data_IF_741794292632
#
_entry.id   IF_741794292632
#
_cell.length_a   1.000
_cell.length_b   1.000
_cell.length_c   1.000
_cell.angle_alpha   90.00
_cell.angle_beta   90.00
_cell.angle_gamma   90.00
#
_symmetry.space_group_name_H-M   'P 1'
#
loop_
_entity.id
_entity.type
_entity.pdbx_description
1 polymer ?
#
# COMPACT_ATOMS: atom_id res chain seq x y z
N UNK A 1 44.20 -30.88 -33.38
CA UNK A 1 43.84 -29.39 -33.86
C UNK A 1 42.46 -28.59 -34.22
N UNK A 2 42.10 -29.64 -33.97
CA UNK A 2 40.37 -29.04 -34.68
C UNK A 2 39.57 -28.81 -33.56
N UNK A 3 39.34 -28.95 -32.40
CA UNK A 3 38.09 -28.98 -31.22
C UNK A 3 38.56 -27.23 -30.39
N UNK A 4 39.92 -26.72 -30.60
CA UNK A 4 40.35 -25.80 -29.79
C UNK A 4 40.21 -24.38 -31.18
N UNK A 5 39.58 -24.30 -32.49
CA UNK A 5 39.41 -23.41 -33.07
C UNK A 5 38.12 -23.17 -33.18
N UNK A 6 37.07 -24.23 -32.91
CA UNK A 6 35.47 -24.11 -32.86
C UNK A 6 35.08 -23.46 -31.34
N UNK A 7 36.06 -23.59 -30.45
CA UNK A 7 35.26 -22.99 -29.01
C UNK A 7 36.53 -21.18 -29.44
N UNK A 8 36.99 -21.00 -30.16
CA UNK A 8 37.24 -19.72 -30.36
C UNK A 8 36.57 -18.57 -31.12
N UNK A 9 35.79 -19.32 -32.01
CA UNK A 9 34.78 -18.50 -32.85
C UNK A 9 33.33 -18.45 -32.31
N UNK A 10 32.65 -19.47 -31.91
CA UNK A 10 31.89 -18.78 -30.11
C UNK A 10 31.96 -18.38 -29.33
N UNK A 11 33.00 -17.83 -28.82
CA UNK A 11 33.30 -17.07 -27.64
C UNK A 11 33.36 -15.18 -28.34
N UNK A 12 33.78 -15.57 -29.75
CA UNK A 12 34.15 -14.49 -30.36
C UNK A 12 32.55 -13.29 -30.80
N UNK A 13 31.94 -14.34 -31.53
CA UNK A 13 30.61 -14.70 -31.46
C UNK A 13 29.77 -13.90 -30.84
N UNK A 14 29.65 -14.39 -29.45
CA UNK A 14 28.89 -14.40 -28.05
C UNK A 14 29.77 -12.61 -27.68
N UNK A 15 30.73 -12.64 -27.71
CA UNK A 15 31.40 -11.10 -27.65
C UNK A 15 30.72 -10.18 -28.58
N UNK A 16 30.90 -10.32 -29.42
CA UNK A 16 30.37 -9.14 -30.45
C UNK A 16 28.91 -9.06 -30.77
N UNK A 17 28.01 -10.07 -30.62
CA UNK A 17 26.66 -9.81 -29.73
C UNK A 17 26.34 -9.09 -29.09
N UNK A 18 27.24 -9.48 -27.71
CA UNK A 18 27.19 -8.79 -26.94
C UNK A 18 27.19 -7.52 -26.58
N UNK A 19 28.60 -6.82 -27.28
CA UNK A 19 28.89 -5.65 -27.48
C UNK A 19 27.51 -4.75 -28.51
N UNK A 20 27.11 -5.23 -29.32
CA UNK A 20 26.26 -4.65 -30.53
C UNK A 20 24.68 -4.71 -29.62
N UNK A 21 24.28 -5.65 -28.63
CA UNK A 21 23.01 -5.35 -28.20
C UNK A 21 23.64 -4.17 -26.57
N UNK A 22 24.63 -4.04 -26.49
CA UNK A 22 25.07 -2.95 -25.07
C UNK A 22 25.20 -1.69 -26.38
N UNK A 23 25.20 -1.57 -27.42
CA UNK A 23 25.60 -0.54 -28.22
C UNK A 23 24.04 -0.25 -28.85
N UNK A 24 23.25 -0.78 -29.06
CA UNK A 24 21.65 -0.80 -29.12
C UNK A 24 21.15 -0.14 -27.73
N UNK A 25 21.25 -0.08 -27.27
CA UNK A 25 20.95 -0.11 -25.46
C UNK A 25 20.92 1.37 -25.43
N UNK A 26 22.40 1.64 -25.54
CA UNK A 26 23.05 3.24 -25.28
C UNK A 26 22.21 4.10 -26.27
N UNK A 27 22.34 3.62 -27.66
CA UNK A 27 21.72 4.48 -28.56
C UNK A 27 19.93 4.63 -28.63
N UNK A 28 19.60 3.71 -28.10
CA UNK A 28 17.75 3.78 -27.35
C UNK A 28 17.89 4.66 -26.17
N UNK A 29 18.78 4.52 -25.15
CA UNK A 29 19.15 5.73 -23.71
C UNK A 29 18.99 7.32 -24.63
N UNK A 30 20.56 7.15 -25.47
CA UNK A 30 20.62 8.62 -26.05
C UNK A 30 19.34 9.53 -27.03
N UNK A 31 18.71 8.16 -27.51
CA UNK A 31 17.41 8.71 -28.60
C UNK A 31 16.39 8.83 -27.34
N UNK A 32 16.18 8.70 -26.43
CA UNK A 32 15.48 8.97 -25.34
C UNK A 32 15.33 10.15 -24.56
N UNK A 33 16.87 10.40 -24.62
CA UNK A 33 17.58 11.23 -23.45
C UNK A 33 17.40 12.90 -24.58
N UNK A 34 17.48 12.39 -25.76
CA UNK A 34 17.58 13.88 -26.84
C UNK A 34 15.95 13.59 -26.87
N UNK A 35 15.10 12.67 -27.05
CA UNK A 35 13.49 13.23 -27.19
C UNK A 35 13.23 13.97 -25.88
N UNK A 36 13.55 13.49 -25.05
CA UNK A 36 13.31 14.55 -23.11
C UNK A 36 13.65 15.76 -23.20
N UNK A 37 14.83 16.22 -23.69
CA UNK A 37 15.29 17.24 -24.23
C UNK A 37 14.63 18.24 -25.20
N UNK A 38 14.01 17.60 -26.05
CA UNK A 38 13.65 18.36 -27.29
C UNK A 38 12.12 19.75 -26.77
N UNK A 39 12.36 20.64 -26.67
CA UNK A 39 11.73 21.32 -25.43
C UNK A 39 10.68 21.73 -26.30
N UNK A 40 9.20 21.88 -25.88
CA UNK A 40 7.67 22.30 -26.56
C UNK A 40 7.97 23.00 -27.75
N UNK A 41 7.07 23.60 -27.74
CA UNK A 41 6.49 24.86 -28.75
C UNK A 41 6.36 26.03 -28.03
N UNK A 42 5.70 25.89 -26.67
CA UNK A 42 5.99 26.88 -25.82
C UNK A 42 7.34 26.63 -24.87
N UNK A 43 7.65 25.91 -24.88
CA UNK A 43 9.16 25.97 -24.26
C UNK A 43 10.08 26.72 -25.22
N UNK A 44 10.48 26.81 -26.14
CA UNK A 44 11.18 27.26 -27.21
C UNK A 44 10.82 29.02 -27.15
N UNK A 45 10.00 29.45 -26.72
CA UNK A 45 10.08 30.93 -26.42
C UNK A 45 10.45 31.50 -25.15
N UNK A 46 10.64 30.36 -24.08
CA UNK A 46 11.41 30.64 -22.81
C UNK A 46 13.30 30.50 -22.70
N UNK A 47 13.41 31.50 -22.02
CA UNK A 47 15.32 31.53 -21.96
C UNK A 47 15.74 30.52 -21.11
N UNK A 48 16.41 29.88 -21.33
CA UNK A 48 17.51 29.05 -20.98
C UNK A 48 17.16 28.57 -19.09
N UNK A 49 17.05 29.81 -18.48
CA UNK A 49 16.77 29.96 -17.00
C UNK A 49 15.25 29.16 -16.98
N UNK A 50 14.38 29.98 -17.55
CA UNK A 50 13.16 29.60 -17.15
C UNK A 50 12.66 28.46 -17.82
N UNK A 51 13.52 27.37 -18.82
CA UNK A 51 13.40 26.17 -19.21
C UNK A 51 13.63 25.36 -17.62
N UNK A 52 14.71 25.48 -16.91
CA UNK A 52 15.75 25.05 -15.85
C UNK A 52 14.29 25.04 -14.80
N UNK A 53 13.71 26.33 -14.87
CA UNK A 53 12.45 26.40 -13.63
C UNK A 53 11.67 25.59 -14.42
N UNK A 54 10.91 25.31 -15.51
CA UNK A 54 9.80 24.52 -15.37
C UNK A 54 9.96 22.92 -15.22
N UNK A 55 11.26 22.53 -15.80
CA UNK A 55 11.89 21.30 -15.38
C UNK A 55 11.97 21.35 -13.82
N UNK A 56 12.56 22.18 -12.98
CA UNK A 56 12.34 21.60 -11.81
C UNK A 56 11.32 22.03 -11.16
N UNK A 57 10.12 22.14 -11.28
CA UNK A 57 9.11 22.43 -10.80
C UNK A 57 8.18 21.45 -11.53
N UNK A 58 8.60 20.94 -13.01
CA UNK A 58 7.63 20.01 -13.34
C UNK A 58 7.52 18.52 -12.18
N UNK A 59 6.12 18.36 -11.94
CA UNK A 59 5.77 16.93 -11.61
C UNK A 59 6.48 15.50 -12.06
N UNK A 60 6.19 14.91 -11.09
CA UNK A 60 6.77 13.74 -11.91
C UNK A 60 5.47 13.22 -12.55
N UNK A 61 5.75 12.22 -13.56
CA UNK A 61 5.32 11.71 -14.97
C UNK A 61 4.75 10.46 -14.01
N UNK A 62 3.56 9.70 -14.91
CA UNK A 62 3.20 8.81 -14.72
C UNK A 62 4.07 7.17 -14.99
N UNK A 63 5.04 7.66 -15.77
CA UNK A 63 5.99 6.47 -16.23
C UNK A 63 7.10 6.37 -14.82
N UNK A 64 7.42 7.60 -14.44
CA UNK A 64 8.37 7.88 -13.46
C UNK A 64 7.55 7.14 -11.82
N UNK A 65 6.66 7.55 -11.72
CA UNK A 65 6.01 6.85 -10.32
C UNK A 65 5.80 5.45 -10.55
N UNK A 66 5.16 4.95 -11.92
CA UNK A 66 5.25 3.47 -11.79
C UNK A 66 7.06 3.11 -11.59
N UNK A 67 7.31 3.79 -12.28
CA UNK A 67 9.05 3.13 -12.23
C UNK A 67 9.83 3.22 -10.63
N UNK A 68 9.45 4.13 -9.61
CA UNK A 68 9.87 4.17 -8.13
C UNK A 68 8.98 2.70 -8.11
N UNK A 69 7.67 3.38 -7.86
CA UNK A 69 6.52 1.96 -7.42
C UNK A 69 7.36 0.36 -7.43
N UNK A 70 7.48 0.35 -8.80
CA UNK A 70 7.52 -0.68 -9.58
C UNK A 70 9.50 -1.53 -8.72
N UNK A 71 10.22 -0.35 -9.07
CA UNK A 71 11.88 -0.59 -7.94
C UNK A 71 11.54 -0.77 -6.33
N UNK A 72 10.45 -0.16 -6.11
CA UNK A 72 10.31 -0.61 -4.43
C UNK A 72 9.87 -2.11 -4.44
N UNK A 73 8.91 -2.36 -5.06
CA UNK A 73 8.14 -3.85 -4.98
C UNK A 73 9.37 -5.00 -5.42
N UNK A 74 9.94 -4.38 -6.43
CA UNK A 74 11.37 -5.56 -6.38
C UNK A 74 12.23 -5.26 -5.41
N UNK A 75 12.45 -4.88 -4.70
CA UNK A 75 13.04 -4.88 -3.26
C UNK A 75 12.45 -5.30 -2.30
N UNK A 76 11.13 -5.11 -2.36
CA UNK A 76 10.15 -5.76 -0.84
C UNK A 76 9.98 -7.45 -1.36
N UNK A 77 10.17 -8.02 -2.59
CA UNK A 77 9.50 -9.17 -3.30
C UNK A 77 11.65 -9.90 -2.52
N UNK A 78 12.66 -9.26 -2.58
CA UNK A 78 13.64 -10.00 -2.00
C UNK A 78 14.23 -9.88 -0.24
N UNK A 79 13.36 -9.30 0.05
CA UNK A 79 13.28 -9.28 1.21
C UNK A 79 13.44 -10.71 2.66
N UNK A 80 13.87 -10.93 3.54
CA UNK A 80 14.02 -11.80 4.50
C UNK A 80 12.78 -11.93 4.95
N UNK A 81 12.12 -13.34 5.30
CA UNK A 81 10.93 -13.66 5.83
C UNK A 81 10.93 -12.84 6.85
N UNK A 82 12.15 -13.20 7.47
CA UNK A 82 11.95 -12.46 9.67
C UNK A 82 11.85 -11.11 9.26
N UNK A 83 12.09 -10.35 8.38
CA UNK A 83 12.22 -8.81 8.46
C UNK A 83 10.73 -8.75 8.36
N UNK A 84 10.07 -9.19 7.28
CA UNK A 84 8.91 -8.84 6.69
C UNK A 84 8.10 -9.29 7.78
N UNK A 85 8.25 -9.96 8.38
CA UNK A 85 7.50 -10.84 9.72
C UNK A 85 7.15 -9.81 11.01
N UNK A 86 8.52 -9.45 11.32
CA UNK A 86 8.54 -8.10 12.34
C UNK A 86 7.92 -6.93 12.15
N UNK A 87 8.46 -6.75 10.71
CA UNK A 87 7.75 -5.35 10.48
C UNK A 87 6.31 -4.99 10.49
N UNK A 88 5.49 -6.58 9.76
CA UNK A 88 4.36 -6.66 9.92
C UNK A 88 3.96 -6.51 10.99
N UNK A 89 4.31 -7.24 12.16
CA UNK A 89 4.07 -7.05 13.63
C UNK A 89 3.30 -5.52 14.04
N UNK A 90 4.90 -4.93 13.99
CA UNK A 90 4.91 -3.83 14.20
C UNK A 90 4.00 -2.78 13.32
N UNK A 91 3.79 -2.91 11.91
CA UNK A 91 2.33 -2.54 11.24
C UNK A 91 1.36 -2.88 12.02
N UNK A 92 0.98 -4.29 12.59
CA UNK A 92 -0.16 -4.44 12.92
C UNK A 92 -0.57 -3.52 14.28
N UNK A 93 0.57 -3.63 15.09
CA UNK A 93 0.28 -2.65 16.38
C UNK A 93 0.73 -1.20 15.90
N UNK A 94 0.89 -0.58 15.25
CA UNK A 94 0.77 0.81 15.11
C UNK A 94 -0.19 1.17 14.51
N UNK A 95 -1.06 0.36 13.19
CA UNK A 95 -2.70 0.71 12.94
C UNK A 95 -3.46 0.36 13.83
N UNK A 96 -3.59 -0.06 15.04
CA UNK A 96 -4.06 -0.73 16.24
C UNK A 96 -4.51 0.72 16.47
N UNK A 97 -3.03 1.81 17.13
CA UNK A 97 -3.43 2.96 16.95
C UNK A 97 -4.75 4.01 16.19
N UNK A 98 -4.99 3.53 15.48
CA UNK A 98 -5.95 3.91 14.92
C UNK A 98 -7.78 4.24 15.91
N UNK A 99 -7.69 2.99 16.11
CA UNK A 99 -9.02 2.61 17.29
C UNK A 99 -8.79 3.26 18.52
N UNK A 100 -7.82 3.01 18.77
CA UNK A 100 -7.62 3.72 20.38
C UNK A 100 -8.09 5.31 20.10
N UNK A 101 -7.39 5.94 18.68
CA UNK A 101 -7.62 7.62 18.71
C UNK A 101 -9.03 7.30 18.72
N UNK A 102 -10.18 7.06 17.84
CA UNK A 102 -11.25 6.76 17.57
C UNK A 102 -12.13 6.64 18.67
N UNK A 103 -11.62 5.61 19.72
CA UNK A 103 -12.29 5.90 21.02
C UNK A 103 -11.81 6.52 21.94
N UNK A 104 -10.60 7.38 21.91
CA UNK A 104 -10.71 8.28 22.54
C UNK A 104 -11.53 9.88 22.78
N UNK A 105 -11.44 9.91 21.14
CA UNK A 105 -12.21 10.83 20.65
C UNK A 105 -13.89 10.67 20.73
N UNK A 106 -14.22 9.35 20.53
CA UNK A 106 -15.94 9.38 21.00
C UNK A 106 -15.70 9.49 22.23
N UNK A 107 -15.14 8.96 23.54
CA UNK A 107 -15.32 8.77 24.35
C UNK A 107 -15.66 10.29 25.22
N UNK A 108 -14.66 11.05 24.87
CA UNK A 108 -14.63 12.77 25.03
C UNK A 108 -15.98 13.81 24.55
N UNK A 109 -16.19 13.18 23.05
CA UNK A 109 -17.40 14.52 22.26
C UNK A 109 -18.50 13.70 23.02
N UNK A 110 -18.41 12.32 23.53
CA UNK A 110 -20.02 11.28 23.54
C UNK A 110 -20.93 11.72 21.89
N UNK A 111 -21.61 10.33 22.37
CA UNK A 111 -22.60 9.57 21.50
C UNK A 111 -23.44 10.66 20.72
N UNK A 112 -23.86 11.71 21.08
CA UNK A 112 -24.53 12.46 20.56
C UNK A 112 -24.18 13.89 19.96
N UNK A 113 -22.91 13.95 19.64
CA UNK A 113 -21.75 15.02 19.10
C UNK A 113 -22.37 15.10 17.50
N UNK A 114 -23.37 16.42 16.85
CA UNK A 114 -23.56 16.36 15.49
C UNK A 114 -22.78 15.83 14.60
N UNK A 115 -21.36 16.38 14.82
CA UNK A 115 -19.93 15.99 13.89
C UNK A 115 -19.08 14.96 14.52
N UNK A 116 -19.62 13.97 15.38
CA UNK A 116 -19.03 12.88 16.16
C UNK A 116 -18.21 11.88 14.87
N UNK A 117 -18.83 11.66 13.70
CA UNK A 117 -18.48 10.95 12.86
C UNK A 117 -17.49 11.59 12.12
N UNK A 118 -17.33 12.56 11.35
CA UNK A 118 -16.04 13.14 10.72
C UNK A 118 -15.27 13.83 11.42
N UNK A 119 -15.62 14.00 13.23
CA UNK A 119 -13.67 14.42 14.12
C UNK A 119 -13.22 12.98 14.31
N UNK A 120 -14.00 11.81 14.69
CA UNK A 120 -13.52 10.58 15.15
C UNK A 120 -12.83 10.25 13.98
N UNK A 121 -13.33 10.76 12.44
CA UNK A 121 -12.49 9.44 11.41
C UNK A 121 -11.27 10.32 11.17
N UNK A 122 -10.70 11.76 11.99
CA UNK A 122 -9.76 12.07 12.04
C UNK A 122 -8.66 11.00 13.06
N UNK A 123 -9.15 10.19 13.58
CA UNK A 123 -8.66 9.71 14.88
C UNK A 123 -8.21 8.21 13.92
N UNK A 124 -9.01 7.90 12.92
CA UNK A 124 -7.98 6.88 12.08
C UNK A 124 -7.11 6.92 11.41
N UNK A 125 -6.70 8.35 11.08
CA UNK A 125 -5.76 8.55 10.50
C UNK A 125 -4.17 8.13 10.98
N UNK A 126 -4.40 7.99 12.05
CA UNK A 126 -3.13 8.04 13.28
C UNK A 126 -2.20 6.83 13.18
N UNK A 127 -2.99 5.71 13.12
CA UNK A 127 -2.35 4.74 12.46
C UNK A 127 -1.81 4.55 11.09
N UNK A 128 -2.20 4.78 10.60
CA UNK A 128 -2.23 4.73 8.85
C UNK A 128 -0.61 6.11 9.04
N UNK A 129 -0.94 7.41 9.34
CA UNK A 129 0.34 8.32 9.18
C UNK A 129 1.73 7.34 9.62
N UNK A 130 1.36 6.23 11.31
CA UNK A 130 2.14 5.89 11.77
C UNK A 130 3.15 4.89 10.90
N UNK A 131 2.33 3.87 10.20
CA UNK A 131 2.98 2.70 9.51
C UNK A 131 3.69 3.05 8.61
N UNK A 132 2.51 4.11 7.83
CA UNK A 132 3.34 4.89 6.48
C UNK A 132 4.65 5.31 6.61
N UNK A 133 4.87 6.39 7.58
CA UNK A 133 5.70 7.23 7.94
C UNK A 133 7.60 6.21 8.03
N UNK A 134 7.08 5.35 9.15
CA UNK A 134 7.86 4.59 9.77
C UNK A 134 7.90 3.42 8.65
N UNK A 135 7.62 3.58 7.61
CA UNK A 135 7.89 2.45 6.54
C UNK A 135 7.76 0.75 6.94
N UNK A 136 6.92 1.10 7.54
CA UNK A 136 6.31 -0.60 8.10
C UNK A 136 5.60 -1.43 6.97
N UNK A 137 5.88 -2.56 7.15
CA UNK A 137 5.36 -3.74 6.25
C UNK A 137 3.35 -3.70 6.33
N UNK A 138 2.78 -2.98 5.86
CA UNK A 138 1.12 -3.30 5.57
C UNK A 138 0.53 -3.85 4.32
N UNK A 139 -0.19 -4.88 4.94
CA UNK A 139 -0.49 -5.64 3.64
C UNK A 139 -1.26 -5.02 2.38
N UNK A 140 -2.13 -3.67 2.74
CA UNK A 140 -2.75 -3.09 1.70
C UNK A 140 -1.97 -2.50 0.96
N UNK A 141 -0.71 -1.66 1.24
CA UNK A 141 0.24 -1.01 0.55
C UNK A 141 0.48 -2.30 -0.24
N UNK A 142 1.11 -3.49 0.10
CA UNK A 142 1.27 -4.47 -1.15
C UNK A 142 0.44 -5.12 -1.63
N UNK A 143 -1.05 -4.45 -1.87
CA UNK A 143 -1.66 -4.98 -3.06
C UNK A 143 -1.96 -3.87 -4.43
N UNK A 144 -1.11 -2.89 -4.16
CA UNK A 144 -0.04 -2.35 -5.10
C UNK A 144 1.56 -2.46 -5.75
N UNK A 145 2.38 -2.58 -4.17
CA UNK A 145 3.45 -2.75 -4.76
C UNK A 145 4.13 -3.62 -5.15
N UNK A 146 3.81 -4.58 -4.62
CA UNK A 146 4.62 -5.99 -4.93
C UNK A 146 3.57 -6.87 -6.20
N UNK A 147 2.67 -6.21 -6.54
CA UNK A 147 1.39 -6.51 -7.58
C UNK A 147 2.34 -6.21 -9.06
N UNK A 148 2.62 -4.81 -9.11
CA UNK A 148 3.22 -4.32 -10.55
C UNK A 148 4.53 -4.90 -11.10
N UNK A 149 5.77 -5.53 -10.20
CA UNK A 149 6.67 -6.74 -10.74
C UNK A 149 5.79 -7.43 -11.28
N UNK A 150 4.75 -8.29 -11.07
CA UNK A 150 4.04 -9.33 -11.62
C UNK A 150 3.25 -8.60 -12.61
N UNK A 151 2.80 -7.35 -12.56
CA UNK A 151 1.80 -7.34 -13.70
C UNK A 151 3.15 -7.04 -15.27
N UNK A 152 4.36 -6.08 -14.32
CA UNK A 152 5.52 -5.96 -15.85
C UNK A 152 6.16 -7.24 -16.41
N UNK A 153 6.76 -8.25 -15.56
CA UNK A 153 7.09 -9.51 -15.70
C UNK A 153 6.12 -10.67 -15.05
N UNK A 154 5.21 -11.27 -16.26
CA UNK A 154 4.68 -12.72 -15.33
C UNK A 154 5.02 -13.57 -15.21
N UNK A 155 6.19 -14.26 -14.23
CA UNK A 155 6.70 -15.26 -13.86
C UNK A 155 5.82 -16.11 -12.55
N UNK A 156 5.96 -17.40 -12.79
CA UNK A 156 5.80 -18.08 -11.35
C UNK A 156 6.63 -18.04 -10.60
N UNK A 157 7.86 -17.50 -10.49
CA UNK A 157 8.91 -17.03 -9.44
C UNK A 157 8.07 -15.87 -8.62
N UNK A 158 7.91 -14.38 -9.79
CA UNK A 158 7.41 -13.57 -9.27
C UNK A 158 6.13 -13.74 -8.31
N UNK A 159 4.85 -14.41 -8.91
CA UNK A 159 3.71 -15.05 -8.73
C UNK A 159 3.87 -15.69 -6.97
N UNK A 160 5.08 -16.43 -6.86
CA UNK A 160 5.45 -17.34 -5.95
C UNK A 160 5.80 -16.49 -4.41
N UNK A 161 6.37 -15.59 -4.98
CA UNK A 161 7.57 -14.04 -4.28
C UNK A 161 6.54 -12.98 -3.30
N UNK A 162 5.32 -12.72 -4.41
CA UNK A 162 4.24 -12.46 -4.04
C UNK A 162 3.49 -12.72 -3.41
N UNK A 163 2.78 -13.80 -3.70
CA UNK A 163 1.68 -14.79 -2.47
C UNK A 163 2.60 -15.29 -1.06
N UNK A 164 4.00 -15.12 -1.35
CA UNK A 164 4.76 -15.88 -0.13
C UNK A 164 5.13 -14.46 0.52
N UNK A 165 5.05 -13.34 0.20
CA UNK A 165 5.28 -11.52 0.87
C UNK A 165 3.60 -11.40 1.32
N UNK A 166 2.75 -11.49 0.26
CA UNK A 166 1.34 -11.59 1.03
C UNK A 166 1.03 -12.22 2.43
N UNK A 167 1.48 -13.77 2.06
CA UNK A 167 0.88 -14.75 3.44
C UNK A 167 1.55 -14.18 4.94
N UNK A 168 2.73 -13.95 4.77
CA UNK A 168 3.44 -13.50 5.81
C UNK A 168 3.07 -11.79 6.38
N UNK A 169 2.90 -11.02 5.58
CA UNK A 169 2.63 -9.65 5.95
C UNK A 169 1.27 -9.44 6.58
N UNK A 170 0.21 -10.54 5.64
CA UNK A 170 -1.39 -10.55 6.56
C UNK A 170 -1.14 -11.34 7.61
N UNK A 171 -0.62 -12.43 7.64
CA UNK A 171 -0.34 -12.75 9.42
C UNK A 171 0.51 -11.90 10.29
N UNK A 172 1.42 -11.65 9.81
CA UNK A 172 2.16 -10.64 10.80
C UNK A 172 1.18 -9.19 11.66
N UNK A 173 0.48 -8.41 9.97
CA UNK A 173 -0.32 -7.65 10.49
C UNK A 173 -1.60 -8.18 11.27
N UNK A 174 -2.09 -9.40 11.09
CA UNK A 174 -3.28 -9.86 12.38
C UNK A 174 -2.61 -10.12 13.53
N UNK A 175 -1.25 -10.44 13.51
CA UNK A 175 -0.24 -11.26 15.09
C UNK A 175 -0.85 -9.70 15.12
N UNK A 176 -0.45 -8.65 14.60
CA UNK A 176 0.04 -7.57 15.69
C UNK A 176 -1.46 -7.08 16.17
N UNK A 177 -2.36 -6.99 15.74
CA UNK A 177 -3.71 -6.22 15.85
C UNK A 177 -4.36 -6.98 16.69
N UNK A 178 -4.07 -8.37 16.54
CA UNK A 178 -4.78 -9.09 17.82
C UNK A 178 -4.17 -9.24 19.38
N UNK A 179 -2.44 -8.91 19.04
CA UNK A 179 -2.11 -8.59 20.38
C UNK A 179 -2.35 -7.39 21.25
N UNK A 180 -2.75 -6.16 20.06
CA UNK A 180 -3.11 -5.13 20.67
C UNK A 180 -4.59 -4.80 21.17
N UNK A 181 -5.42 -5.89 20.37
CA UNK A 181 -6.80 -6.51 21.16
C UNK A 181 -6.79 -6.75 22.12
N UNK A 182 -5.59 -7.72 22.56
CA UNK A 182 -5.70 -8.80 23.66
C UNK A 182 -5.44 -7.73 24.91
N UNK A 183 -4.01 -6.67 24.36
CA UNK A 183 -3.81 -5.52 25.64
C UNK A 183 -4.88 -4.53 25.91
N UNK A 184 -5.86 -4.32 24.57
CA UNK A 184 -7.07 -3.46 24.95
C UNK A 184 -8.02 -3.93 26.22
N UNK A 185 -8.63 -5.32 25.59
CA UNK A 185 -9.62 -6.38 26.22
C UNK A 185 -9.19 -6.64 28.06
N UNK A 186 -7.72 -7.09 27.72
CA UNK A 186 -7.24 -7.83 29.28
C UNK A 186 -6.15 -6.65 30.00
N UNK A 187 -5.76 -6.01 29.64
CA UNK A 187 -4.48 -4.86 30.07
C UNK A 187 -5.32 -4.07 31.45
N UNK A 188 -6.44 -3.79 31.61
CA UNK A 188 -6.68 -2.74 32.18
C UNK A 188 -6.16 -1.13 31.96
N UNK A 189 -5.66 -0.69 30.79
CA UNK A 189 -4.68 -0.08 30.64
C UNK A 189 -6.04 1.24 29.66
N UNK A 190 -6.93 1.32 29.79
CA UNK A 190 -7.92 2.14 29.26
C UNK A 190 -8.53 2.52 30.16
N UNK A 191 -9.07 3.72 30.28
CA UNK A 191 -10.18 4.37 30.83
C UNK A 191 -11.49 3.51 30.36
N UNK A 192 -12.60 3.40 31.05
CA UNK A 192 -13.46 2.50 31.16
C UNK A 192 -14.78 2.90 30.11
N UNK A 193 -14.49 4.66 29.99
CA UNK A 193 -15.40 5.66 29.00
C UNK A 193 -15.06 5.15 27.37
N UNK A 194 -13.42 5.16 27.40
CA UNK A 194 -12.76 4.59 26.27
C UNK A 194 -12.86 3.43 25.80
N UNK A 195 -12.55 2.28 26.54
CA UNK A 195 -12.88 0.96 26.01
C UNK A 195 -14.40 0.61 25.63
N UNK A 196 -15.46 1.76 26.21
CA UNK A 196 -16.69 1.00 26.03
C UNK A 196 -16.91 1.65 24.52
N UNK A 197 -16.54 3.26 24.41
CA UNK A 197 -16.19 3.31 22.87
C UNK A 197 -16.07 2.74 21.47
N UNK A 198 -14.69 2.06 21.93
CA UNK A 198 -13.76 1.19 21.42
C UNK A 198 -14.82 0.09 20.81
N UNK A 199 -15.49 -0.61 22.00
CA UNK A 199 -16.60 -1.45 21.90
C UNK A 199 -17.70 -0.87 20.85
N UNK A 200 -18.36 0.18 21.62
CA UNK A 200 -19.17 0.44 20.16
C UNK A 200 -18.85 0.72 18.99
N UNK A 201 -17.97 1.53 18.28
CA UNK A 201 -17.27 1.71 16.66
C UNK A 201 -16.80 0.09 16.70
N UNK A 202 -16.51 -1.09 17.06
CA UNK A 202 -16.30 -2.11 16.89
C UNK A 202 -17.60 -2.69 16.79
N UNK A 203 -18.85 -3.01 17.44
CA UNK A 203 -20.10 -3.51 17.09
C UNK A 203 -20.48 -2.41 16.32
N UNK A 204 -20.66 -1.16 15.89
CA UNK A 204 -21.21 -0.83 14.79
C UNK A 204 -20.48 -1.81 13.12
N UNK A 205 -18.77 -1.73 13.30
CA UNK A 205 -18.21 -2.78 11.98
C UNK A 205 -19.26 -3.99 11.88
N UNK A 206 -19.45 -4.97 13.05
CA UNK A 206 -19.91 -5.90 12.81
C UNK A 206 -21.33 -5.95 12.68
N UNK A 207 -21.90 -4.93 12.12
CA UNK A 207 -23.75 -5.00 12.00
C UNK A 207 -23.51 -5.38 10.38
N UNK A 208 -22.06 -4.77 9.37
CA UNK A 208 -22.39 -5.17 8.14
C UNK A 208 -22.53 -6.72 7.68
N UNK A 209 -23.27 -6.82 6.48
CA UNK A 209 -23.11 -8.38 6.06
C UNK A 209 -21.95 -8.59 5.32
N UNK A 210 -20.94 -9.74 4.78
CA UNK A 210 -20.33 -10.20 4.42
C UNK A 210 -20.09 -9.71 2.77
N UNK A 211 -21.30 -9.19 2.30
CA UNK A 211 -21.45 -8.69 1.11
C UNK A 211 -21.15 -7.38 1.38
N UNK A 212 -21.50 -6.71 2.01
CA UNK A 212 -21.48 -5.49 2.69
C UNK A 212 -20.11 -4.98 2.91
N UNK A 213 -19.64 -5.41 4.06
CA UNK A 213 -18.33 -5.68 4.01
C UNK A 213 -17.15 -5.47 3.02
N UNK A 214 -17.64 -6.70 2.09
CA UNK A 214 -16.42 -7.03 0.71
C UNK A 214 -16.93 -5.58 -0.19
N UNK A 215 -18.17 -4.95 -0.36
CA UNK A 215 -18.18 -3.63 -0.96
C UNK A 215 -17.74 -2.55 -0.61
N UNK A 216 -17.77 -2.47 0.66
CA UNK A 216 -17.33 -1.79 1.01
C UNK A 216 -15.30 -1.24 1.13
N UNK A 217 -15.05 -2.56 1.07
CA UNK A 217 -13.52 -2.85 1.38
C UNK A 217 -12.82 -2.39 -0.12
N UNK A 218 -13.94 -2.58 -1.22
CA UNK A 218 -13.23 -1.84 -2.93
C UNK A 218 -12.74 -0.82 -2.81
N UNK A 219 -13.05 0.63 -1.87
CA UNK A 219 -12.96 1.81 -1.78
C UNK A 219 -11.93 1.45 -1.36
N UNK A 220 -11.65 1.47 -0.10
CA UNK A 220 -10.69 1.62 0.62
C UNK A 220 -9.06 1.02 0.47
N UNK A 221 -9.24 -0.07 -0.37
CA UNK A 221 -8.18 -0.43 -1.14
C UNK A 221 -7.57 0.16 -2.26
N UNK A 222 -8.97 0.74 -2.73
CA UNK A 222 -8.10 1.67 -3.92
C UNK A 222 -7.40 3.45 -3.46
N UNK A 223 -8.17 3.32 -2.20
CA UNK A 223 -7.62 4.86 -2.10
C UNK A 223 -6.03 4.71 -1.08
N UNK A 224 -6.07 3.54 -0.40
CA UNK A 224 -4.56 2.79 0.18
C UNK A 224 -3.49 2.73 -0.96
N UNK A 225 -4.29 2.44 -2.24
CA UNK A 225 -3.41 2.29 -3.38
C UNK A 225 -3.01 3.64 -3.58
N UNK A 226 -3.69 4.53 -3.80
CA UNK A 226 -3.79 5.74 -4.35
C UNK A 226 -2.53 6.52 -3.40
N UNK A 227 -2.59 6.18 -1.75
CA UNK A 227 -1.73 6.95 -0.98
C UNK A 227 -0.01 6.27 -1.48
N UNK A 228 -0.12 5.14 -1.41
CA UNK A 228 1.75 4.56 -2.26
C UNK A 228 2.34 5.08 -3.58
N UNK A 229 0.77 5.14 -4.69
CA UNK A 229 0.70 6.14 -6.27
C UNK A 229 1.49 7.88 -5.86
N UNK A 230 1.09 8.64 -4.89
CA UNK A 230 0.97 9.96 -4.81
C UNK A 230 2.02 9.68 -4.04
N UNK A 231 2.50 9.41 -2.72
CA UNK A 231 3.48 9.53 -2.08
C UNK A 231 4.89 10.04 -2.58
N UNK A 232 5.31 9.53 -3.79
CA UNK A 232 6.66 9.93 -4.25
C UNK A 232 6.65 11.06 -5.05
N UNK A 233 5.28 12.06 -5.06
CA UNK A 233 5.52 13.16 -5.68
C UNK A 233 4.73 14.39 -4.47
N UNK A 234 4.44 13.66 -3.27
CA UNK A 234 3.87 14.08 -2.41
C UNK A 234 4.85 14.78 -1.44
N UNK A 235 6.28 14.82 -1.50
CA UNK A 235 7.55 15.12 -1.07
C UNK A 235 6.73 16.76 -0.29
N UNK A 236 6.95 16.58 1.65
CA UNK A 236 6.94 17.63 2.33
C UNK A 236 4.82 17.57 2.51
N UNK A 237 4.03 16.73 2.00
CA UNK A 237 2.69 16.74 2.02
C UNK A 237 2.19 15.28 2.57
N UNK A 238 2.95 14.42 2.72
CA UNK A 238 2.67 12.75 2.84
C UNK A 238 1.97 12.99 4.05
N UNK A 239 1.91 13.60 4.92
CA UNK A 239 1.10 13.78 5.92
C UNK A 239 -0.25 13.90 5.71
N UNK A 240 -0.14 15.02 4.67
CA UNK A 240 -1.93 15.44 4.33
C UNK A 240 -2.15 14.31 3.34
N UNK A 241 -1.75 13.71 2.50
CA UNK A 241 -2.18 12.89 1.65
C UNK A 241 -2.94 12.15 2.66
N UNK A 242 -1.81 11.28 3.20
CA UNK A 242 -2.21 9.73 4.07
C UNK A 242 -3.63 10.59 4.93
N UNK A 243 -3.55 11.88 5.56
CA UNK A 243 -4.95 12.00 6.70
C UNK A 243 -5.99 11.93 5.65
N UNK A 244 -5.50 12.58 4.33
CA UNK A 244 -6.65 13.07 3.63
C UNK A 244 -7.63 11.73 3.66
N UNK A 245 -6.92 10.64 2.51
CA UNK A 245 -7.49 9.38 2.11
C UNK A 245 -8.42 8.85 3.37
N UNK A 246 -7.59 8.52 4.64
CA UNK A 246 -7.58 7.92 5.32
C UNK A 246 -8.73 8.01 5.84
N UNK A 247 -8.58 9.43 6.46
CA UNK A 247 -9.91 10.25 7.09
C UNK A 247 -11.21 10.05 5.81
N UNK A 248 -10.92 10.04 4.59
CA UNK A 248 -12.31 9.25 3.72
C UNK A 248 -12.63 8.10 4.01
N UNK A 249 -11.80 7.44 4.30
CA UNK A 249 -11.92 5.62 4.29
C UNK A 249 -12.98 5.35 5.93
N UNK A 250 -12.31 5.97 6.48
CA UNK A 250 -13.00 6.07 7.68
C UNK A 250 -14.55 7.24 7.44
N UNK A 251 -14.30 8.25 7.38
CA UNK A 251 -16.08 8.96 7.20
C UNK A 251 -16.84 8.59 5.50
N UNK A 252 -16.39 7.82 5.50
CA UNK A 252 -17.35 6.80 4.24
C UNK A 252 -17.84 5.56 4.83
N UNK A 253 -17.19 5.23 5.82
CA UNK A 253 -17.59 3.68 6.30
C UNK A 253 -17.17 2.57 5.54
N UNK A 254 -15.68 3.00 4.81
CA UNK A 254 -15.15 1.91 4.25
C UNK A 254 -13.55 1.18 4.93
N UNK A 255 -14.20 -0.13 4.69
CA UNK A 255 -13.82 -1.66 5.44
C UNK A 255 -12.62 -1.55 5.12
N UNK A 256 -11.59 -1.36 5.71
CA UNK A 256 -10.26 -1.70 5.80
C UNK A 256 -9.38 -3.17 6.99
N UNK A 257 -8.76 -4.20 6.26
CA UNK A 257 -8.50 -5.60 6.59
C UNK A 257 -8.27 -5.30 8.15
N UNK A 258 -6.94 -4.64 8.01
CA UNK A 258 -5.99 -4.98 8.83
C UNK A 258 -6.19 -3.96 10.06
N UNK A 259 -6.53 -2.64 10.06
CA UNK A 259 -7.39 -1.52 10.91
C UNK A 259 -8.77 -2.35 11.69
N UNK A 260 -9.81 -2.65 10.94
CA UNK A 260 -11.05 -3.76 11.03
C UNK A 260 -10.70 -4.85 12.05
N UNK A 261 -9.89 -5.55 11.42
CA UNK A 261 -9.14 -6.68 12.31
C UNK A 261 -8.60 -6.39 14.05
N UNK A 262 -8.61 -5.38 14.00
CA UNK A 262 -8.20 -4.96 15.60
C UNK A 262 -9.53 -4.91 16.33
N UNK A 263 -10.51 -4.33 15.63
CA UNK A 263 -12.37 -4.09 16.38
C UNK A 263 -12.64 -5.11 16.10
N UNK A 264 -12.50 -6.19 15.61
CA UNK A 264 -13.11 -7.56 15.27
C UNK A 264 -12.51 -8.59 16.42
N UNK A 265 -11.19 -8.35 16.18
CA UNK A 265 -10.42 -9.07 17.22
C UNK A 265 -11.10 -8.30 18.68
N UNK A 266 -11.02 -7.74 19.27
CA UNK A 266 -11.29 -7.05 20.34
C UNK A 266 -12.92 -7.33 20.70
N UNK A 267 -13.53 -7.42 20.17
CA UNK A 267 -15.32 -7.82 19.60
C UNK A 267 -14.83 -9.81 20.22
N UNK A 268 -14.15 -10.53 19.51
CA UNK A 268 -13.86 -11.88 20.06
C UNK A 268 -13.11 -11.89 21.37
N UNK A 269 -12.54 -11.34 22.01
CA UNK A 269 -11.58 -11.10 23.34
C UNK A 269 -12.56 -11.05 24.12
N UNK A 270 -13.60 -9.84 24.10
CA UNK A 270 -14.56 -9.60 24.78
C UNK A 270 -15.34 -10.56 24.78
N UNK A 271 -15.23 -11.47 24.30
CA UNK A 271 -16.44 -12.58 24.16
C UNK A 271 -18.15 -12.58 23.39
N UNK A 272 -18.38 -11.61 22.85
CA UNK A 272 -19.42 -11.20 21.55
C UNK A 272 -18.74 -11.67 20.14
N UNK A 273 -17.95 -12.09 19.80
CA UNK A 273 -18.27 -12.70 18.67
C UNK A 273 -17.25 -14.24 18.96
N UNK A 274 -17.79 -14.94 18.10
CA UNK A 274 -16.98 -16.37 17.68
C UNK A 274 -15.80 -16.03 16.75
N UNK A 275 -14.52 -16.51 16.57
CA UNK A 275 -13.28 -16.46 16.10
C UNK A 275 -14.18 -17.01 14.36
N UNK A 276 -14.73 -17.77 14.38
CA UNK A 276 -14.52 -18.78 13.00
C UNK A 276 -15.56 -17.35 12.37
N UNK A 277 -16.34 -16.65 12.75
CA UNK A 277 -17.03 -15.83 12.80
C UNK A 277 -16.66 -14.70 12.30
N UNK A 278 -15.77 -14.05 12.85
CA UNK A 278 -14.90 -13.15 12.45
C UNK A 278 -13.40 -13.69 11.60
N UNK A 279 -13.28 -14.02 11.31
CA UNK A 279 -12.54 -14.68 10.05
C UNK A 279 -13.48 -14.73 8.66
N UNK A 280 -14.45 -15.28 8.87
CA UNK A 280 -15.25 -15.68 7.81
C UNK A 280 -16.27 -14.83 7.06
N UNK A 281 -17.02 -14.25 7.94
CA UNK A 281 -17.60 -13.36 7.97
C UNK A 281 -17.44 -11.93 7.86
N UNK A 282 -16.10 -11.40 8.52
CA UNK A 282 -15.62 -9.72 8.26
C UNK A 282 -14.15 -9.84 8.10
N UNK A 283 -13.48 -11.02 8.16
CA UNK A 283 -11.98 -10.77 7.58
C UNK A 283 -11.74 -11.11 6.33
N UNK A 284 -12.17 -12.33 5.89
CA UNK A 284 -12.01 -12.22 4.76
C UNK A 284 -13.11 -12.01 3.94
N UNK A 285 -13.81 -11.48 3.76
CA UNK A 285 -14.65 -10.29 2.59
C UNK A 285 -14.34 -8.57 2.74
N UNK A 286 -13.52 -8.51 3.56
CA UNK A 286 -12.87 -7.09 3.47
C UNK A 286 -11.90 -7.48 2.95
N UNK A 287 -10.60 -8.54 3.37
CA UNK A 287 -9.65 -8.86 2.43
C UNK A 287 -9.82 -9.23 1.02
N UNK A 288 -11.02 -9.54 0.68
CA UNK A 288 -10.95 -9.59 -0.89
C UNK A 288 -11.21 -8.55 -1.41
N UNK A 289 -12.25 -7.68 -0.69
CA UNK A 289 -12.88 -5.95 -1.19
C UNK A 289 -11.61 -5.09 -1.08
N UNK A 290 -10.31 -5.42 -0.12
CA UNK A 290 -9.23 -4.24 -0.37
C UNK A 290 -8.60 -5.30 -1.41
N UNK A 291 -8.04 -6.41 -1.75
CA UNK A 291 -7.23 -7.02 -3.19
C UNK A 291 -8.05 -6.48 -4.35
N UNK A 292 -9.41 -6.21 -4.32
CA UNK A 292 -10.23 -6.24 -5.74
C UNK A 292 -10.07 -4.66 -6.06
N UNK A 293 -9.90 -3.65 -5.25
CA UNK A 293 -9.42 -2.11 -5.13
C UNK A 293 -8.24 -1.73 -5.16
N UNK A 294 -7.42 -2.39 -4.47
CA UNK A 294 -6.10 -2.03 -4.60
C UNK A 294 -5.14 -2.74 -5.94
N UNK A 295 -5.74 -3.69 -6.06
CA UNK A 295 -4.88 -4.40 -7.16
C UNK A 295 -5.30 -5.04 -8.65
N UNK A 296 -7.12 -5.07 -8.50
CA UNK A 296 -8.26 -5.94 -9.62
C UNK A 296 -8.33 -4.18 -10.07
N UNK A 297 -8.28 -3.25 -9.16
CA UNK A 297 -8.97 -1.55 -9.96
C UNK A 297 -7.20 -0.77 -9.84
N UNK A 298 -7.19 -0.07 -9.24
CA UNK A 298 -6.11 0.61 -9.02
C UNK A 298 -4.76 0.46 -9.88
N UNK A 299 -3.86 -1.16 -9.34
CA UNK A 299 -2.69 -1.56 -10.11
C UNK A 299 -2.60 -1.30 -11.33
N UNK A 300 -4.15 -2.31 -11.70
CA UNK A 300 -4.17 -2.89 -13.25
C UNK A 300 -4.65 -1.44 -14.22
N UNK A 301 -5.19 -0.28 -13.86
CA UNK A 301 -5.62 1.09 -14.25
C UNK A 301 -4.37 1.56 -14.17
N UNK A 302 -3.23 1.52 -13.25
CA UNK A 302 -1.82 2.20 -13.54
C UNK A 302 -1.05 2.25 -14.62
N UNK A 303 -1.06 0.63 -14.26
CA UNK A 303 0.00 -0.34 -15.08
C UNK A 303 -0.65 -0.12 -16.62
N UNK A 304 -2.14 0.07 -17.00
CA UNK A 304 -2.74 0.14 -18.41
C UNK A 304 -2.47 1.48 -18.50
N UNK A 305 -2.27 2.29 -17.32
CA UNK A 305 -1.92 3.92 -18.02
C UNK A 305 -0.64 3.86 -19.03
N UNK A 306 0.35 3.54 -18.45
CA UNK A 306 1.94 3.50 -19.06
C UNK A 306 2.69 2.16 -19.84
N UNK A 307 1.30 1.11 -20.10
CA UNK A 307 1.95 0.45 -20.80
C UNK A 307 2.08 0.34 -22.39
N UNK A 308 1.65 1.62 -22.90
CA UNK A 308 2.34 2.31 -24.43
C UNK A 308 3.08 2.80 -24.48
N UNK A 309 3.48 3.68 -22.82
CA UNK A 309 4.91 4.66 -22.95
C UNK A 309 6.22 3.61 -22.37
N UNK A 310 5.83 2.01 -22.20
CA UNK A 310 7.34 1.34 -21.71
C UNK A 310 8.00 0.55 -23.25
#
# INVERSE_FOLDING_TARGET
>A
MSDREAHRDTSFEKKAKKAADEQESRAKAQDRESREQTPTPSEKSLTPKERDTVAEHGGLTSLTLYSIILREGEEELRRPNISLWWSGVAAGLGISTSVLVEGTIRSNLGSDHPYLTLIESLGYSFGFVLVILCRLQLFTENTITVVLPVLAQPTRDRFYCTARLWGIVLGANLCGTFITATIMVHGNILPVDTFAAILEISHHLATLTPAETLLRGIPSGFFIAAIVWMLPSAKRSEVLVIVMFTWLIAAGEFTHVIAGSNEIFTLVLNGDMNIFTALIYHISPVLIGNILGGTGLFAMLTYGQVHEEM
#
